data_IF_839430625597
#
_entry.id   IF_839430625597
#
_cell.length_a   1.000
_cell.length_b   1.000
_cell.length_c   1.000
_cell.angle_alpha   90.00
_cell.angle_beta   90.00
_cell.angle_gamma   90.00
#
_symmetry.space_group_name_H-M   'P 1'
#
loop_
_entity.id
_entity.type
_entity.pdbx_description
1 polymer ?
#
# COMPACT_ATOMS: atom_id res chain seq x y z
N UNK A 1 2.41 -11.77 -7.91
CA UNK A 1 3.11 -10.95 -7.76
C UNK A 1 1.91 -10.33 -8.90
N UNK A 2 0.88 -9.38 -8.71
CA UNK A 2 0.54 -8.69 -9.65
C UNK A 2 0.58 -7.36 -9.84
N UNK A 3 0.91 -6.60 -10.86
CA UNK A 3 1.53 -5.10 -10.73
C UNK A 3 0.23 -4.41 -11.54
N UNK A 4 0.27 -3.49 -11.24
CA UNK A 4 -0.70 -2.32 -11.69
C UNK A 4 -0.36 -1.34 -12.14
N UNK A 5 0.19 -0.71 -13.79
CA UNK A 5 1.13 0.63 -14.21
C UNK A 5 0.14 1.02 -15.39
N UNK A 6 0.17 2.37 -14.92
CA UNK A 6 0.28 3.33 -16.39
C UNK A 6 0.85 4.57 -16.37
N UNK A 7 0.93 5.19 -17.51
CA UNK A 7 1.73 6.23 -17.55
C UNK A 7 1.15 7.60 -16.82
N UNK A 8 -0.24 7.44 -17.18
CA UNK A 8 -1.32 8.84 -16.96
C UNK A 8 -1.35 9.41 -15.59
N UNK A 9 -1.22 10.31 -15.22
CA UNK A 9 -1.86 11.02 -13.70
C UNK A 9 -3.20 10.79 -13.31
N UNK A 10 -3.78 10.20 -12.16
CA UNK A 10 -4.80 10.37 -12.41
C UNK A 10 -5.99 9.26 -12.84
N UNK A 11 -5.53 7.83 -12.94
CA UNK A 11 -5.93 6.71 -13.87
C UNK A 11 -6.48 6.36 -13.07
N UNK A 12 -6.73 6.00 -12.09
CA UNK A 12 -7.17 5.17 -10.89
C UNK A 12 -6.46 4.06 -10.40
N UNK A 13 -5.59 3.89 -10.93
CA UNK A 13 -4.53 2.55 -10.18
C UNK A 13 -4.44 2.11 -8.86
N UNK A 14 -4.17 3.29 -8.06
CA UNK A 14 -3.87 3.03 -6.87
C UNK A 14 -5.09 2.48 -5.94
N UNK A 15 -6.65 3.15 -6.29
CA UNK A 15 -7.55 2.69 -6.08
C UNK A 15 -7.92 1.41 -6.24
N UNK A 16 -7.39 0.49 -7.88
CA UNK A 16 -7.80 -0.56 -7.88
C UNK A 16 -6.64 -1.49 -7.27
N UNK A 17 -5.65 -1.09 -7.08
CA UNK A 17 -4.52 -1.78 -6.42
C UNK A 17 -4.67 -2.17 -4.99
N UNK A 18 -5.84 -1.13 -4.46
CA UNK A 18 -6.06 -1.06 -2.59
C UNK A 18 -7.08 -1.99 -2.89
N UNK A 19 -7.90 -1.90 -4.29
CA UNK A 19 -9.66 -2.97 -3.67
C UNK A 19 -9.24 -4.45 -4.23
N UNK A 20 -7.94 -4.42 -4.90
CA UNK A 20 -7.97 -6.24 -5.14
C UNK A 20 -7.05 -6.80 -4.21
N UNK A 21 -5.74 -5.56 -3.77
CA UNK A 21 -5.08 -6.22 -2.24
C UNK A 21 -6.25 -6.06 -1.23
N UNK A 22 -6.87 -5.73 -0.91
CA UNK A 22 -8.33 -5.36 0.27
C UNK A 22 -9.29 -7.23 0.14
N UNK A 23 -9.33 -7.31 -1.31
CA UNK A 23 -10.15 -8.84 -1.85
C UNK A 23 -9.58 -9.93 -1.86
N UNK A 24 -8.55 -9.86 -1.71
CA UNK A 24 -7.05 -10.99 -1.26
C UNK A 24 -6.87 -11.36 0.01
N UNK A 25 -6.76 -10.23 0.83
CA UNK A 25 -6.70 -9.93 2.42
C UNK A 25 -7.88 -10.95 2.91
N UNK A 26 -9.21 -10.01 2.12
CA UNK A 26 -10.75 -10.33 2.70
C UNK A 26 -10.76 -11.82 2.38
N UNK A 27 -9.75 -12.62 1.75
CA UNK A 27 -10.09 -13.79 1.16
C UNK A 27 -8.99 -14.35 2.20
N UNK A 28 -8.39 -14.33 3.19
CA UNK A 28 -7.72 -14.92 4.31
C UNK A 28 -5.89 -14.87 3.78
N UNK A 29 -5.90 -14.59 2.65
CA UNK A 29 -4.29 -14.56 1.79
C UNK A 29 -3.68 -13.59 2.41
N UNK A 30 -2.23 -13.80 3.08
CA UNK A 30 -1.55 -12.80 3.19
C UNK A 30 -1.16 -11.73 1.88
N UNK A 31 -1.45 -10.56 2.29
CA UNK A 31 -1.29 -9.53 1.41
C UNK A 31 -0.37 -8.41 1.74
N UNK A 32 0.48 -7.90 0.73
CA UNK A 32 1.59 -6.41 0.61
C UNK A 32 1.10 -6.04 -0.53
N UNK A 33 0.66 -4.42 -0.12
CA UNK A 33 0.36 -3.67 -1.19
C UNK A 33 1.28 -2.56 -0.66
N UNK A 34 2.22 -2.62 -2.25
CA UNK A 34 3.61 -1.63 -2.72
C UNK A 34 3.03 -0.76 -3.47
N UNK A 35 3.00 0.42 -3.28
CA UNK A 35 3.16 1.92 -3.50
C UNK A 35 4.26 2.49 -3.78
N UNK A 36 4.81 2.17 -5.15
CA UNK A 36 5.86 3.07 -5.80
C UNK A 36 5.08 4.27 -6.85
N UNK A 37 4.13 4.92 -6.41
CA UNK A 37 3.80 6.54 -7.13
C UNK A 37 4.54 7.23 -5.90
N UNK A 38 5.91 7.16 -6.22
CA UNK A 38 6.61 8.08 -5.86
C UNK A 38 6.24 9.77 -5.46
N UNK A 39 5.41 10.05 -6.59
CA UNK A 39 5.36 11.41 -6.40
C UNK A 39 3.81 11.74 -5.60
N UNK A 40 2.96 10.75 -5.68
CA UNK A 40 2.01 10.83 -4.77
C UNK A 40 1.01 9.42 -4.34
N UNK A 41 1.74 9.34 -3.28
CA UNK A 41 1.64 7.70 -2.57
C UNK A 41 0.06 8.17 -1.98
N UNK A 42 -0.49 6.96 -2.13
CA UNK A 42 -2.29 6.97 -1.66
C UNK A 42 -2.65 5.71 -1.13
N UNK A 43 -1.93 4.86 -1.86
CA UNK A 43 -2.58 3.67 -1.25
C UNK A 43 -2.46 3.67 0.71
N UNK A 44 -1.53 3.92 1.29
CA UNK A 44 -1.84 4.42 2.68
C UNK A 44 -3.08 5.12 3.33
N UNK A 45 -3.68 5.44 2.45
CA UNK A 45 -4.94 6.42 2.73
C UNK A 45 -5.79 5.71 3.14
N UNK A 46 -6.00 4.73 2.35
CA UNK A 46 -7.14 4.21 2.23
C UNK A 46 -7.85 3.24 3.31
N UNK A 47 -7.02 2.84 4.06
CA UNK A 47 -7.03 1.59 5.64
C UNK A 47 -6.60 2.37 6.44
N UNK A 48 -6.87 2.43 7.79
CA UNK A 48 -6.47 2.67 9.22
C UNK A 48 -5.16 2.08 9.19
N UNK A 49 -4.05 2.57 9.74
CA UNK A 49 -2.79 2.11 10.06
C UNK A 49 -3.20 1.66 11.42
N UNK A 50 -2.71 0.45 11.76
CA UNK A 50 -2.53 -0.25 13.15
C UNK A 50 -1.50 -0.05 13.83
N UNK A 51 -0.56 -0.32 12.75
CA UNK A 51 0.86 0.09 12.88
C UNK A 51 1.49 1.05 11.59
N UNK A 52 2.64 1.94 11.98
CA UNK A 52 3.06 2.52 11.06
C UNK A 52 4.14 2.50 11.20
N UNK A 53 5.23 1.81 9.95
CA UNK A 53 6.67 1.79 9.86
C UNK A 53 7.40 3.50 9.81
N UNK A 54 8.75 3.42 10.31
CA UNK A 54 9.24 4.69 10.28
C UNK A 54 9.36 5.34 9.04
N UNK A 55 9.74 4.11 8.35
CA UNK A 55 10.25 4.23 6.62
C UNK A 55 9.31 3.96 5.33
N UNK A 56 9.47 3.98 4.52
CA UNK A 56 8.62 3.49 3.14
C UNK A 56 9.53 3.04 2.02
N UNK A 57 8.87 3.31 0.83
CA UNK A 57 9.32 2.88 -0.24
C UNK A 57 10.97 3.87 -0.47
N UNK A 58 10.96 4.54 -0.52
CA UNK A 58 11.99 5.66 -0.57
C UNK A 58 13.40 5.07 0.00
N UNK A 59 13.30 4.81 1.28
CA UNK A 59 14.10 4.63 2.50
C UNK A 59 14.30 3.35 1.13
N UNK A 60 13.62 2.37 1.54
CA UNK A 60 14.17 0.64 1.12
C UNK A 60 14.70 1.18 -0.34
N UNK A 61 14.52 1.96 -1.37
CA UNK A 61 15.01 1.65 -3.00
C UNK A 61 16.58 2.89 -2.49
N UNK A 62 16.66 3.82 -1.92
CA UNK A 62 17.49 4.72 -2.24
C UNK A 62 18.71 4.54 -0.82
N UNK A 63 18.05 4.85 0.21
CA UNK A 63 19.32 4.17 1.42
C UNK A 63 19.59 2.92 1.69
N UNK A 64 18.88 2.07 1.05
CA UNK A 64 19.03 0.73 0.94
C UNK A 64 18.71 -0.27 2.51
N UNK A 65 17.83 0.34 3.08
CA UNK A 65 16.74 0.24 4.32
C UNK A 65 16.21 -1.49 3.66
N UNK A 66 16.58 -2.60 4.94
CA UNK A 66 16.48 -3.86 4.60
C UNK A 66 15.46 -4.27 5.87
N UNK A 67 15.24 -3.33 6.98
CA UNK A 67 14.79 -3.71 7.73
C UNK A 67 13.48 -4.07 7.60
N UNK A 68 12.24 -5.11 7.69
CA UNK A 68 10.74 -5.37 7.19
C UNK A 68 9.83 -4.71 8.39
N UNK A 69 10.71 -4.42 9.57
CA UNK A 69 10.02 -4.19 10.62
C UNK A 69 9.67 -2.32 10.63
N UNK A 70 10.91 -1.67 10.05
CA UNK A 70 10.65 -0.35 9.61
C UNK A 70 10.03 0.03 8.56
N UNK A 71 9.87 -0.58 7.59
CA UNK A 71 9.41 -0.58 6.14
C UNK A 71 7.97 -1.00 6.07
N UNK A 72 7.33 -1.71 6.78
CA UNK A 72 6.12 -2.50 6.21
C UNK A 72 5.02 -1.68 7.84
N UNK A 73 4.19 -1.03 7.47
CA UNK A 73 3.42 -0.48 7.76
C UNK A 73 1.90 -1.54 7.91
N UNK A 74 1.49 -1.91 8.88
CA UNK A 74 0.32 -3.03 9.24
C UNK A 74 -1.11 -2.04 9.03
N UNK A 75 -1.99 -2.62 8.70
CA UNK A 75 -3.14 -1.77 8.34
C UNK A 75 -4.49 -2.70 8.76
N UNK A 76 -5.72 -2.40 8.51
CA UNK A 76 -6.83 -3.13 9.23
C UNK A 76 -7.31 -3.43 7.74
N UNK A 77 -8.12 -4.42 7.59
CA UNK A 77 -8.81 -4.79 6.10
C UNK A 77 -9.86 -4.08 6.09
N UNK A 78 -10.39 -3.59 7.53
CA UNK A 78 -11.69 -2.69 7.20
C UNK A 78 -11.96 -1.75 6.74
N UNK A 79 -12.45 -1.72 5.43
CA UNK A 79 -13.19 -0.53 4.79
C UNK A 79 -13.75 0.39 5.66
N UNK A 80 -13.56 2.04 5.86
CA UNK A 80 -13.39 2.66 6.32
C UNK A 80 -14.85 3.35 5.31
N UNK A 81 -15.97 2.81 6.00
CA UNK A 81 -17.39 3.53 5.84
C UNK A 81 -16.82 4.85 6.18
N UNK A 82 -17.04 5.58 5.38
CA UNK A 82 -17.51 7.06 5.55
C UNK A 82 -18.58 7.11 5.84
N UNK A 83 -18.92 8.10 6.86
CA UNK A 83 -20.24 8.50 7.50
C UNK A 83 -21.45 8.72 6.58
#
# INVERSE_FOLDING_TARGET
MITIADTKGGSTKSTTAVNIAAFIAHAGLKTLLLDFDLEQPTACSYFPLQKEAPYGVYEFLIMHETDLDKLISATTTQIVTLP
#
